data_IF_732420339768
#
_entry.id   IF_732420339768
#
_cell.length_a   1.000
_cell.length_b   1.000
_cell.length_c   1.000
_cell.angle_alpha   90.00
_cell.angle_beta   90.00
_cell.angle_gamma   90.00
#
_symmetry.space_group_name_H-M   'P 1'
#
loop_
_entity.id
_entity.type
_entity.pdbx_description
1 polymer ?
#
# COMPACT_ATOMS: atom_id res chain seq x y z
N UNK A 1 -38.64 8.56 -2.31
CA UNK A 1 -39.09 9.52 -0.98
C UNK A 1 -37.96 10.83 -1.13
N UNK A 2 -38.55 11.15 -1.39
CA UNK A 2 -37.94 13.13 -1.52
C UNK A 2 -39.00 13.94 -0.67
N UNK A 3 -39.63 14.07 -0.55
CA UNK A 3 -40.79 14.70 -0.11
C UNK A 3 -40.84 15.04 1.35
N UNK A 4 -40.19 14.52 2.36
CA UNK A 4 -40.06 14.23 4.06
C UNK A 4 -39.19 15.51 4.71
N UNK A 5 -38.05 15.75 4.08
CA UNK A 5 -37.24 17.09 4.66
C UNK A 5 -37.46 18.60 4.31
N UNK A 6 -37.35 19.35 5.32
CA UNK A 6 -38.05 20.65 5.64
C UNK A 6 -36.37 21.23 4.66
N UNK A 7 -36.21 22.38 4.16
CA UNK A 7 -35.11 23.26 3.51
C UNK A 7 -33.68 23.17 4.93
N UNK A 8 -34.11 23.09 5.85
CA UNK A 8 -33.00 23.33 6.81
C UNK A 8 -32.40 22.03 7.15
N UNK A 9 -33.09 21.31 7.07
CA UNK A 9 -32.62 19.41 7.02
C UNK A 9 -31.95 19.12 5.76
N UNK A 10 -32.30 19.69 4.76
CA UNK A 10 -31.37 19.43 3.67
C UNK A 10 -30.76 20.33 3.31
N UNK A 11 -30.17 21.34 3.61
CA UNK A 11 -28.93 21.85 3.97
C UNK A 11 -28.10 21.34 5.07
N UNK A 12 -28.53 21.14 6.13
CA UNK A 12 -28.01 19.93 7.42
C UNK A 12 -27.66 18.63 6.91
N UNK A 13 -28.20 17.97 5.58
CA UNK A 13 -27.53 17.02 5.14
C UNK A 13 -26.55 17.19 3.77
N UNK A 14 -27.08 18.50 3.34
CA UNK A 14 -25.88 18.80 1.88
C UNK A 14 -24.55 19.01 3.04
N UNK A 15 -24.21 20.24 3.82
CA UNK A 15 -23.41 20.20 4.88
C UNK A 15 -22.35 18.69 5.30
N UNK A 16 -23.35 17.64 5.40
CA UNK A 16 -22.63 16.74 6.13
C UNK A 16 -21.92 16.20 4.75
N UNK A 17 -22.70 15.73 3.98
CA UNK A 17 -22.45 15.17 2.62
C UNK A 17 -20.90 16.15 2.47
N UNK A 18 -21.00 17.03 1.81
CA UNK A 18 -19.93 17.80 1.75
C UNK A 18 -18.49 17.36 2.61
N UNK A 19 -18.75 17.49 3.71
CA UNK A 19 -17.55 17.28 4.73
C UNK A 19 -17.41 15.72 5.06
N UNK A 20 -18.08 14.82 4.56
CA UNK A 20 -17.93 13.08 4.31
C UNK A 20 -17.13 13.19 3.40
N UNK A 21 -17.37 13.54 1.83
CA UNK A 21 -16.33 13.88 0.78
C UNK A 21 -14.77 14.21 1.15
N UNK A 22 -15.05 15.92 1.89
CA UNK A 22 -14.02 16.37 2.18
C UNK A 22 -12.55 15.07 2.96
N UNK A 23 -13.39 14.26 4.05
CA UNK A 23 -12.62 13.88 4.79
C UNK A 23 -12.22 12.07 4.01
N UNK A 24 -13.10 11.74 3.42
CA UNK A 24 -12.77 11.03 2.09
C UNK A 24 -11.50 11.67 1.06
N UNK A 25 -11.34 12.54 1.04
CA UNK A 25 -10.31 12.84 -0.51
C UNK A 25 -9.06 12.89 0.93
N UNK A 26 -9.15 13.37 1.73
CA UNK A 26 -8.13 13.82 2.56
C UNK A 26 -7.60 12.42 3.22
N UNK A 27 -8.21 11.14 3.25
CA UNK A 27 -7.98 9.83 3.68
C UNK A 27 -7.26 9.46 2.25
N UNK A 28 -7.69 9.35 0.86
CA UNK A 28 -7.06 8.64 0.02
C UNK A 28 -6.41 9.50 -0.18
N UNK A 29 -5.73 10.63 -0.07
CA UNK A 29 -4.81 11.23 -0.35
C UNK A 29 -3.69 10.67 0.43
N UNK A 30 -3.45 10.78 1.88
CA UNK A 30 -2.79 10.18 2.86
C UNK A 30 -2.58 8.95 2.61
N UNK A 31 -2.97 7.88 1.87
CA UNK A 31 -3.39 6.73 1.44
C UNK A 31 -2.38 6.04 0.13
N UNK A 32 -2.28 7.78 -0.29
CA UNK A 32 -1.79 7.54 -1.69
C UNK A 32 -0.05 7.94 -1.19
N UNK A 33 0.50 9.14 -0.55
CA UNK A 33 1.41 9.44 -0.02
C UNK A 33 1.86 8.34 0.41
N UNK A 34 2.08 7.72 1.65
CA UNK A 34 2.14 6.62 2.25
C UNK A 34 2.21 5.53 0.90
N UNK A 35 1.98 5.40 0.66
CA UNK A 35 2.14 3.86 -0.88
C UNK A 35 2.69 4.71 -1.91
N UNK A 36 3.62 5.71 -1.83
CA UNK A 36 4.49 6.07 -2.71
C UNK A 36 5.56 6.13 -2.11
N UNK A 37 5.57 6.42 -0.89
CA UNK A 37 6.91 5.59 0.22
C UNK A 37 7.44 4.43 -0.04
N UNK A 38 5.97 4.04 0.76
CA UNK A 38 6.27 2.22 0.65
C UNK A 38 6.98 1.61 -0.71
N UNK A 39 6.39 2.70 -1.75
CA UNK A 39 6.88 1.75 -3.26
C UNK A 39 8.00 1.82 -3.72
N UNK A 40 9.09 3.05 -2.94
CA UNK A 40 10.25 3.25 -2.99
C UNK A 40 10.95 3.00 -2.26
N UNK A 41 10.98 2.70 -1.25
CA UNK A 41 11.25 1.82 -0.32
C UNK A 41 11.59 0.57 -0.46
N UNK A 42 10.42 -0.25 -1.33
CA UNK A 42 10.02 -1.58 -1.69
C UNK A 42 11.32 -1.58 -2.83
N UNK A 43 10.91 -0.78 -4.08
CA UNK A 43 12.47 -1.03 -4.98
C UNK A 43 13.71 -0.55 -4.66
N UNK A 44 13.85 0.11 -3.78
CA UNK A 44 15.17 0.34 -3.30
C UNK A 44 15.47 -1.23 -2.30
N UNK A 45 15.35 -1.84 -1.85
CA UNK A 45 15.23 -3.39 -1.13
C UNK A 45 15.20 -4.33 -2.28
N UNK A 46 14.54 -4.37 -3.03
CA UNK A 46 14.57 -5.46 -4.57
C UNK A 46 15.51 -5.40 -4.89
N UNK A 47 15.90 -4.03 -5.86
CA UNK A 47 17.68 -3.85 -5.97
C UNK A 47 18.53 -4.54 -5.62
N UNK A 48 18.81 -4.45 -4.26
CA UNK A 48 19.54 -5.04 -3.02
C UNK A 48 19.37 -6.37 -2.56
N UNK A 49 18.22 -6.96 -3.15
CA UNK A 49 18.44 -8.68 -2.76
C UNK A 49 18.54 -8.59 -4.11
N UNK A 50 18.08 -8.30 -5.47
CA UNK A 50 18.90 -9.05 -6.50
C UNK A 50 20.32 -9.30 -6.73
N UNK A 51 20.86 -7.91 -6.09
CA UNK A 51 22.62 -7.43 -6.37
C UNK A 51 22.91 -8.89 -5.30
N UNK A 52 22.23 -8.94 -4.18
CA UNK A 52 22.90 -10.06 -2.97
C UNK A 52 23.03 -11.42 -3.81
N UNK A 53 21.77 -11.72 -4.26
CA UNK A 53 21.96 -13.19 -4.98
C UNK A 53 22.49 -13.55 -6.03
N UNK A 54 22.85 -12.39 -6.67
CA UNK A 54 23.88 -12.30 -7.67
C UNK A 54 25.43 -12.53 -6.95
N UNK A 55 25.70 -11.84 -6.13
CA UNK A 55 26.98 -11.89 -5.06
C UNK A 55 26.84 -13.50 -4.37
N UNK A 56 26.08 -13.84 -3.59
CA UNK A 56 25.82 -15.01 -3.38
C UNK A 56 26.21 -16.15 -4.32
N UNK A 57 25.84 -16.44 -5.12
CA UNK A 57 26.27 -17.28 -6.63
C UNK A 57 27.70 -17.07 -7.08
N UNK A 58 27.87 -16.18 -6.69
CA UNK A 58 29.14 -15.81 -7.51
C UNK A 58 30.63 -16.54 -6.63
N UNK A 59 30.05 -16.27 -5.28
CA UNK A 59 31.14 -16.40 -3.88
C UNK A 59 30.72 -17.67 -3.36
N UNK A 60 29.66 -18.88 -3.66
CA UNK A 60 29.19 -20.12 -3.31
C UNK A 60 30.51 -21.01 -3.63
N UNK A 61 31.02 -20.83 -4.54
CA UNK A 61 32.37 -22.05 -5.00
C UNK A 61 33.62 -21.56 -4.00
N UNK A 62 33.68 -20.67 -3.68
CA UNK A 62 34.58 -20.15 -2.67
C UNK A 62 34.59 -20.44 -1.52
N UNK A 63 33.57 -20.86 -0.50
CA UNK A 63 32.94 -20.81 0.62
C UNK A 63 33.36 -22.43 0.99
N UNK A 64 33.29 -22.69 2.60
CA UNK A 64 33.42 -24.05 3.27
C UNK A 64 31.94 -23.82 3.52
N UNK A 65 31.52 -25.17 3.93
CA UNK A 65 30.32 -25.85 3.62
C UNK A 65 29.65 -25.12 4.97
N UNK A 66 30.17 -24.58 6.47
CA UNK A 66 29.59 -24.06 6.82
C UNK A 66 28.83 -22.52 6.36
N UNK A 67 30.27 -22.01 6.22
CA UNK A 67 29.50 -20.25 5.40
C UNK A 67 28.47 -20.42 4.13
N UNK A 68 28.81 -21.85 3.66
CA UNK A 68 27.38 -22.11 2.59
C UNK A 68 26.30 -22.02 2.97
N UNK A 69 26.11 -22.75 4.16
CA UNK A 69 25.06 -22.96 4.84
C UNK A 69 24.42 -21.99 5.66
N UNK A 70 25.22 -20.92 6.27
CA UNK A 70 25.13 -19.64 6.87
C UNK A 70 24.71 -18.98 5.50
N UNK A 71 25.01 -18.87 4.09
CA UNK A 71 24.90 -17.71 3.24
C UNK A 71 23.20 -18.54 2.69
N UNK A 72 23.23 -19.52 2.63
CA UNK A 72 21.77 -20.17 2.19
C UNK A 72 20.19 -19.72 2.90
N UNK A 73 20.54 -19.57 3.93
CA UNK A 73 20.01 -18.88 5.29
C UNK A 73 19.27 -18.05 5.11
N UNK A 74 20.53 -16.81 4.89
CA UNK A 74 20.30 -15.32 4.62
C UNK A 74 19.80 -15.14 3.36
N UNK A 75 20.05 -15.74 2.47
CA UNK A 75 19.44 -15.43 1.04
C UNK A 75 17.73 -16.05 1.32
N UNK A 76 17.51 -17.41 2.02
CA UNK A 76 16.16 -17.63 2.64
C UNK A 76 15.68 -16.57 3.30
N UNK A 77 16.21 -15.58 4.47
CA UNK A 77 15.60 -14.89 4.93
C UNK A 77 15.18 -13.97 4.15
N UNK A 78 16.21 -13.10 3.50
CA UNK A 78 15.85 -12.40 2.92
C UNK A 78 14.77 -11.91 1.72
N UNK A 79 14.72 -13.41 1.16
CA UNK A 79 13.54 -13.59 -0.09
C UNK A 79 12.27 -13.62 0.98
N UNK A 80 12.26 -13.93 1.98
CA UNK A 80 11.03 -14.04 2.73
C UNK A 80 10.62 -12.78 3.52
N UNK A 81 11.70 -11.40 3.85
CA UNK A 81 11.61 -10.40 3.88
C UNK A 81 11.08 -9.50 2.69
N UNK A 82 11.22 -9.55 1.56
CA UNK A 82 11.04 -9.52 0.06
C UNK A 82 9.57 -9.64 -0.10
N UNK A 83 9.11 -10.97 0.35
CA UNK A 83 7.60 -11.01 -0.11
C UNK A 83 6.61 -10.84 0.89
N UNK A 84 7.26 -10.46 1.89
CA UNK A 84 6.16 -9.91 2.75
C UNK A 84 6.31 -8.34 2.93
N UNK A 85 7.16 -7.45 1.88
CA UNK A 85 7.25 -6.06 1.72
C UNK A 85 6.27 -5.89 0.51
N UNK A 86 6.30 -7.10 -0.64
CA UNK A 86 5.45 -7.01 -1.63
C UNK A 86 4.39 -7.39 -1.66
N UNK A 87 4.08 -8.06 -0.35
CA UNK A 87 2.29 -8.20 -0.26
C UNK A 87 1.80 -7.33 0.80
N UNK A 88 2.72 -6.51 1.65
CA UNK A 88 2.26 -5.64 2.46
C UNK A 88 2.18 -4.19 1.34
N UNK A 89 2.60 -4.51 -0.20
CA UNK A 89 2.67 -3.12 -0.62
C UNK A 89 1.51 -3.49 -1.85
N UNK A 90 0.71 -4.75 -1.92
CA UNK A 90 -0.46 -4.88 -2.41
C UNK A 90 -1.45 -4.73 -1.93
N UNK A 91 -1.50 -5.08 -0.38
CA UNK A 91 -2.33 -5.03 0.41
C UNK A 91 -3.01 -3.12 0.42
N UNK A 92 -1.79 -2.57 1.10
CA UNK A 92 -2.25 -1.39 1.12
C UNK A 92 -2.81 -0.48 -0.20
N UNK A 93 -2.12 -0.99 -1.70
CA UNK A 93 -3.22 -0.44 -3.43
C UNK A 93 -4.21 -1.27 -2.85
N UNK A 94 -4.55 -2.41 -2.56
CA UNK A 94 -6.12 -2.53 -2.40
C UNK A 94 -6.57 -1.57 -1.51
N UNK A 95 -6.47 -1.57 -0.75
CA UNK A 95 -6.95 -0.59 0.41
C UNK A 95 -7.47 0.69 0.05
N UNK A 96 -6.10 1.29 -1.24
CA UNK A 96 -6.53 2.67 -1.64
C UNK A 96 -7.51 2.58 -2.75
N UNK A 97 -7.28 1.84 -3.73
CA UNK A 97 -8.18 1.22 -4.90
C UNK A 97 -9.83 1.40 -4.17
N UNK A 98 -9.93 0.66 -3.21
CA UNK A 98 -11.22 0.27 -2.24
C UNK A 98 -12.11 2.20 -1.66
N UNK A 99 -10.85 2.83 -0.90
CA UNK A 99 -11.21 4.13 -0.71
C UNK A 99 -11.53 5.09 -1.59
N UNK A 100 -10.69 4.95 -3.03
CA UNK A 100 -10.94 5.58 -4.23
C UNK A 100 -12.48 5.40 -4.50
N UNK A 101 -12.77 4.24 -4.42
CA UNK A 101 -14.32 3.45 -4.99
C UNK A 101 -15.43 4.09 -3.84
N UNK A 102 -14.76 4.31 -2.78
CA UNK A 102 -16.20 4.47 -1.35
C UNK A 102 -15.94 6.44 -2.00
N UNK A 103 -15.01 6.83 -2.47
CA UNK A 103 -14.76 8.05 -2.36
C UNK A 103 -15.80 8.95 -3.98
N UNK A 104 -16.15 8.32 -4.54
CA UNK A 104 -16.79 8.15 -6.03
C UNK A 104 -18.58 7.94 -5.78
N UNK A 105 -18.60 6.76 -4.71
CA UNK A 105 -19.77 6.61 -4.40
C UNK A 105 -20.52 7.67 -3.81
N UNK A 106 -19.33 8.13 -2.69
CA UNK A 106 -19.89 9.30 -2.12
C UNK A 106 -19.96 11.01 -2.47
N UNK A 107 -19.79 10.97 -3.70
CA UNK A 107 -20.15 11.85 -4.96
C UNK A 107 -21.03 12.01 -5.33
N UNK A 108 -21.30 10.60 -5.78
CA UNK A 108 -22.76 10.28 -6.94
C UNK A 108 -23.56 10.18 -5.80
N UNK A 109 -24.01 9.71 -4.57
CA UNK A 109 -24.65 10.01 -3.49
C UNK A 109 -25.34 11.36 -3.58
N UNK A 110 -24.45 12.30 -3.78
CA UNK A 110 -24.78 14.16 -3.32
C UNK A 110 -25.33 14.76 -4.35
N UNK A 111 -25.03 13.71 -6.02
CA UNK A 111 -25.84 14.58 -6.61
C UNK A 111 -27.37 14.09 -7.03
#
# INVERSE_FOLDING_TARGET
MMGLFSKKEKKLLLGLGEKNIRLYKEAVKDIEELYADMKQAYEEIDDVAEDFLKFTTTVASKLDGQERVKMESFVKKLAKAEKCARDAMRDVNDVLRSQKKRLKEAQREMI
#
